data_IF_742366516604
#
_entry.id   IF_742366516604
#
_cell.length_a   1.000
_cell.length_b   1.000
_cell.length_c   1.000
_cell.angle_alpha   90.00
_cell.angle_beta   90.00
_cell.angle_gamma   90.00
#
_symmetry.space_group_name_H-M   'P 1'
#
loop_
_entity.id
_entity.type
_entity.pdbx_description
1 polymer ?
#
# COMPACT_ATOMS: atom_id res chain seq x y z
N UNK A 1 -8.13 33.61 -15.35
CA UNK A 1 -7.11 32.57 -14.63
C UNK A 1 -5.93 32.24 -15.06
N UNK A 2 -4.80 32.49 -14.37
CA UNK A 2 -3.42 31.53 -15.50
C UNK A 2 -3.65 30.26 -15.83
N UNK A 3 -2.85 29.63 -16.89
CA UNK A 3 -2.70 28.02 -17.21
C UNK A 3 -2.47 27.58 -15.84
N UNK A 4 -1.81 27.98 -14.78
CA UNK A 4 -1.32 26.96 -13.46
C UNK A 4 -2.45 26.68 -12.49
N UNK A 5 -2.99 28.15 -12.07
CA UNK A 5 -4.00 27.52 -11.49
C UNK A 5 -5.63 26.88 -11.96
N UNK A 6 -5.73 27.21 -13.53
CA UNK A 6 -6.31 26.28 -14.23
C UNK A 6 -6.45 24.51 -13.44
N UNK A 7 -5.39 24.26 -14.38
CA UNK A 7 -4.96 23.01 -14.03
C UNK A 7 -5.00 22.45 -12.81
N UNK A 8 -4.57 23.32 -11.82
CA UNK A 8 -5.46 22.19 -10.23
C UNK A 8 -6.80 22.25 -10.23
N UNK A 9 -7.24 23.35 -10.77
CA UNK A 9 -8.94 23.88 -10.68
C UNK A 9 -9.72 22.60 -11.46
N UNK A 10 -9.02 22.19 -12.73
CA UNK A 10 -9.56 21.09 -13.35
C UNK A 10 -9.35 20.06 -12.13
N UNK A 11 -7.99 19.43 -11.76
CA UNK A 11 -8.15 18.33 -10.92
C UNK A 11 -8.81 18.29 -9.97
N UNK A 12 -9.17 19.40 -9.20
CA UNK A 12 -10.28 19.29 -7.79
C UNK A 12 -11.67 19.46 -8.50
N UNK A 13 -11.65 19.93 -9.86
CA UNK A 13 -13.46 19.68 -10.17
C UNK A 13 -13.63 18.31 -10.29
N UNK A 14 -12.85 17.64 -11.28
CA UNK A 14 -12.52 16.13 -11.57
C UNK A 14 -12.73 15.42 -10.17
N UNK A 15 -11.55 16.02 -9.51
CA UNK A 15 -12.17 15.04 -8.26
C UNK A 15 -12.90 14.94 -7.13
N UNK A 16 -13.85 16.36 -7.42
CA UNK A 16 -15.24 16.57 -6.21
C UNK A 16 -16.41 15.16 -6.83
N UNK A 17 -16.60 15.47 -8.26
CA UNK A 17 -16.82 14.62 -8.78
C UNK A 17 -17.17 12.99 -9.43
N UNK A 18 -15.66 12.58 -9.00
CA UNK A 18 -15.23 11.48 -9.67
C UNK A 18 -16.24 10.22 -8.86
N UNK A 19 -16.60 9.36 -9.66
CA UNK A 19 -16.42 8.94 -10.68
C UNK A 19 -17.09 9.18 -12.29
N UNK A 20 -17.82 10.58 -11.56
CA UNK A 20 -18.89 11.29 -13.02
C UNK A 20 -17.64 11.97 -13.95
N UNK A 21 -18.13 11.37 -15.22
CA UNK A 21 -17.63 12.20 -16.04
C UNK A 21 -17.99 13.75 -16.13
N UNK A 22 -17.23 14.64 -16.71
CA UNK A 22 -17.59 15.84 -16.88
C UNK A 22 -16.89 16.28 -18.59
N UNK A 23 -18.21 16.62 -19.33
CA UNK A 23 -17.96 17.05 -20.59
C UNK A 23 -17.09 18.22 -20.66
N UNK A 24 -15.81 18.17 -21.80
CA UNK A 24 -15.32 19.11 -22.61
C UNK A 24 -15.85 20.40 -22.53
N UNK A 25 -17.00 20.48 -23.11
CA UNK A 25 -18.09 21.76 -23.07
C UNK A 25 -18.57 22.43 -21.74
N UNK A 26 -18.89 21.28 -21.03
CA UNK A 26 -19.46 21.72 -19.51
C UNK A 26 -18.19 22.22 -18.92
N UNK A 27 -16.60 21.51 -18.95
CA UNK A 27 -15.49 22.07 -18.37
C UNK A 27 -14.54 23.93 -19.17
N UNK A 28 -15.31 24.12 -20.58
CA UNK A 28 -14.93 24.94 -20.95
C UNK A 28 -15.65 26.01 -20.64
N UNK A 29 -17.34 25.77 -20.17
CA UNK A 29 -18.06 26.96 -19.78
C UNK A 29 -17.78 27.29 -18.35
N UNK A 30 -17.05 26.48 -17.51
CA UNK A 30 -17.04 26.83 -15.98
C UNK A 30 -15.80 26.98 -15.81
N UNK A 31 -14.79 27.29 -16.71
CA UNK A 31 -13.53 27.59 -16.64
C UNK A 31 -12.64 29.11 -17.42
N UNK A 32 -14.49 29.64 -18.47
CA UNK A 32 -14.58 30.27 -19.02
C UNK A 32 -12.98 30.45 -20.44
N UNK A 33 -12.99 29.15 -20.85
CA UNK A 33 -12.03 28.61 -21.84
C UNK A 33 -11.98 27.98 -22.84
N UNK A 34 -12.43 27.50 -24.32
CA UNK A 34 -12.41 26.87 -25.22
C UNK A 34 -12.34 25.57 -25.13
N UNK A 35 -13.37 24.62 -25.38
CA UNK A 35 -13.10 22.96 -25.16
C UNK A 35 -11.59 22.84 -25.73
N UNK A 36 -10.90 22.86 -27.10
CA UNK A 36 -9.45 23.21 -27.31
C UNK A 36 -8.72 22.92 -26.09
N UNK A 37 -8.96 24.36 -25.30
CA UNK A 37 -8.01 24.65 -24.21
C UNK A 37 -8.14 23.85 -23.39
N UNK A 38 -9.46 23.22 -23.13
CA UNK A 38 -9.61 22.57 -21.80
C UNK A 38 -8.72 20.93 -22.30
N UNK A 39 -9.39 20.34 -23.75
CA UNK A 39 -8.42 19.27 -23.81
C UNK A 39 -6.73 19.17 -24.01
N UNK A 40 -6.27 20.23 -24.60
CA UNK A 40 -4.76 20.75 -24.11
C UNK A 40 -4.38 20.83 -23.03
N UNK A 41 -5.12 20.74 -21.76
CA UNK A 41 -5.07 20.94 -20.17
C UNK A 41 -4.93 19.46 -19.13
N UNK A 42 -6.01 18.75 -20.01
CA UNK A 42 -6.25 17.52 -19.73
C UNK A 42 -5.02 16.74 -20.15
N UNK A 43 -4.59 16.82 -21.29
CA UNK A 43 -3.78 15.82 -21.75
C UNK A 43 -2.21 16.09 -21.34
N UNK A 44 -1.84 17.49 -21.02
CA UNK A 44 -1.05 18.10 -20.40
C UNK A 44 -0.82 17.52 -18.79
N UNK A 45 -2.09 17.30 -17.86
CA UNK A 45 -2.18 16.57 -16.52
C UNK A 45 -2.18 15.50 -17.06
N UNK A 46 -2.58 14.15 -18.26
CA UNK A 46 -2.41 12.62 -18.16
C UNK A 46 -0.58 12.60 -18.93
N UNK A 47 -0.43 14.00 -19.04
CA UNK A 47 0.96 13.58 -19.47
C UNK A 47 1.95 13.48 -18.45
N UNK A 48 1.30 13.93 -17.51
CA UNK A 48 2.18 14.44 -15.89
C UNK A 48 1.89 13.82 -15.15
N UNK A 49 0.85 12.42 -15.32
CA UNK A 49 1.02 11.52 -14.54
C UNK A 49 -0.40 11.27 -13.52
N UNK A 50 -1.22 12.56 -14.09
CA UNK A 50 -2.88 12.70 -13.28
C UNK A 50 -3.63 11.29 -13.90
N UNK A 51 -4.01 10.64 -13.17
CA UNK A 51 -4.77 9.45 -13.76
C UNK A 51 -6.51 9.96 -14.57
N UNK A 52 -6.43 10.67 -15.28
CA UNK A 52 -7.73 10.91 -16.06
C UNK A 52 -7.43 9.93 -17.17
N UNK A 53 -9.33 9.89 -17.05
CA UNK A 53 -9.84 8.80 -18.13
C UNK A 53 -11.00 9.52 -18.89
N UNK A 54 -10.89 8.78 -20.40
CA UNK A 54 -11.95 9.08 -20.86
C UNK A 54 -13.29 8.35 -20.95
N UNK A 55 -14.15 9.15 -20.81
CA UNK A 55 -15.72 7.88 -20.89
C UNK A 55 -16.51 8.54 -22.12
N UNK A 56 -16.72 7.49 -22.83
CA UNK A 56 -17.38 7.55 -24.12
C UNK A 56 -18.52 7.48 -23.90
N UNK A 57 -19.51 8.34 -25.28
CA UNK A 57 -20.52 8.34 -25.17
C UNK A 57 -21.67 9.45 -25.06
N UNK A 58 -22.46 9.74 -25.33
CA UNK A 58 -23.51 11.34 -24.92
C UNK A 58 -23.57 11.63 -23.70
N UNK A 59 -23.06 10.91 -22.76
CA UNK A 59 -23.17 11.32 -21.13
C UNK A 59 -21.48 10.92 -20.96
N UNK A 60 -20.36 11.14 -22.05
CA UNK A 60 -18.77 10.74 -21.69
C UNK A 60 -18.28 12.03 -21.97
N UNK A 61 -16.72 12.22 -21.13
CA UNK A 61 -16.27 13.13 -20.76
C UNK A 61 -14.93 12.76 -20.17
N UNK A 62 -14.11 13.39 -19.10
CA UNK A 62 -13.37 13.32 -18.46
C UNK A 62 -13.75 13.08 -17.01
N UNK A 63 -13.13 12.00 -16.62
CA UNK A 63 -13.23 11.77 -15.10
C UNK A 63 -11.73 11.24 -14.54
N UNK A 64 -11.64 11.62 -13.41
CA UNK A 64 -10.48 10.99 -11.81
C UNK A 64 -10.77 9.63 -11.84
N UNK A 65 -9.56 9.22 -11.85
CA UNK A 65 -9.46 7.23 -11.32
C UNK A 65 -9.14 7.69 -9.91
N UNK A 66 -10.21 7.99 -8.91
CA UNK A 66 -9.91 7.47 -7.25
C UNK A 66 -8.94 6.69 -6.88
N UNK A 67 -8.95 5.98 -7.66
CA UNK A 67 -8.55 4.19 -7.10
C UNK A 67 -6.43 4.63 -6.73
N UNK A 68 -5.94 5.50 -7.31
CA UNK A 68 -4.88 5.54 -7.79
C UNK A 68 -3.97 6.78 -7.19
N UNK A 69 -4.49 7.81 -7.06
CA UNK A 69 -3.99 9.15 -6.58
C UNK A 69 -3.89 9.62 -5.24
N UNK A 70 -3.54 9.29 -4.08
CA UNK A 70 -3.88 10.52 -3.49
C UNK A 70 -3.84 12.04 -3.43
N UNK A 71 -4.66 13.02 -2.86
CA UNK A 71 -4.47 14.15 -2.76
C UNK A 71 -3.52 14.62 -2.74
N UNK A 72 -2.62 16.03 -2.95
CA UNK A 72 -1.36 16.78 -2.58
C UNK A 72 -1.17 16.68 -1.27
N UNK A 73 -0.38 15.91 -0.49
CA UNK A 73 -0.05 15.67 0.81
C UNK A 73 0.70 17.03 1.29
N UNK A 74 0.17 18.24 1.98
CA UNK A 74 1.44 19.44 1.84
C UNK A 74 1.73 18.80 3.55
N UNK A 75 3.02 18.24 3.23
CA UNK A 75 3.84 17.82 4.90
C UNK A 75 4.98 18.39 5.18
N UNK A 76 4.99 19.18 6.54
CA UNK A 76 6.34 19.46 6.88
C UNK A 76 7.64 18.43 7.24
N UNK A 77 8.43 19.05 7.17
CA UNK A 77 9.77 18.34 7.47
C UNK A 77 9.51 17.45 8.30
N UNK A 78 9.15 17.64 9.66
CA UNK A 78 8.96 17.37 10.76
C UNK A 78 8.13 16.27 11.04
N UNK A 79 7.10 16.06 9.76
CA UNK A 79 5.34 15.09 9.69
C UNK A 79 6.81 13.92 8.92
N UNK A 80 7.31 14.47 7.61
CA UNK A 80 7.70 13.24 7.07
C UNK A 80 9.02 12.61 7.63
N UNK A 81 10.06 12.86 8.38
CA UNK A 81 10.88 12.54 9.40
C UNK A 81 9.76 11.67 10.68
N UNK A 82 8.74 12.03 11.11
CA UNK A 82 7.90 10.92 12.18
C UNK A 82 7.64 9.55 11.22
N UNK A 83 6.70 10.03 9.96
CA UNK A 83 7.00 8.74 9.01
C UNK A 83 7.87 8.20 8.65
N UNK A 84 8.99 8.43 8.12
CA UNK A 84 10.19 7.98 7.77
C UNK A 84 10.83 7.18 8.84
N UNK A 85 10.85 7.40 10.37
CA UNK A 85 10.71 7.00 11.71
C UNK A 85 10.26 5.82 12.03
N UNK A 86 9.03 5.84 11.17
CA UNK A 86 7.56 4.60 11.45
C UNK A 86 8.01 4.20 10.60
N UNK A 87 8.26 3.93 9.64
CA UNK A 87 8.24 3.19 8.16
C UNK A 87 9.79 2.26 8.76
N UNK A 88 10.60 2.91 9.08
CA UNK A 88 12.38 2.32 9.37
C UNK A 88 12.01 1.08 10.22
N UNK A 89 11.17 1.44 11.00
CA UNK A 89 10.76 0.55 12.23
C UNK A 89 9.74 -0.98 11.88
N UNK A 90 10.09 -0.52 10.46
CA UNK A 90 9.08 -2.22 9.16
C UNK A 90 9.95 -2.86 9.04
N UNK A 91 11.50 -2.34 9.22
CA UNK A 91 12.49 -3.42 8.73
C UNK A 91 12.12 -4.94 9.68
N UNK A 92 12.70 -5.78 8.70
CA UNK A 92 12.06 -7.31 8.75
C UNK A 92 10.64 -8.00 9.20
N UNK A 93 9.70 -6.90 8.21
CA UNK A 93 8.30 -6.93 8.27
C UNK A 93 8.03 -7.33 7.18
N UNK A 94 6.53 -8.05 6.75
CA UNK A 94 5.93 -8.41 5.39
C UNK A 94 5.60 -6.63 4.45
N UNK A 95 5.67 -5.63 5.34
CA UNK A 95 5.73 -4.36 4.84
C UNK A 95 6.64 -3.62 4.57
N UNK A 96 8.00 -3.91 5.01
CA UNK A 96 9.52 -3.24 4.90
C UNK A 96 9.71 -2.97 3.25
N UNK A 97 9.54 -3.93 1.94
CA UNK A 97 9.43 -3.18 1.20
C UNK A 97 8.13 -1.98 0.33
N UNK A 98 7.01 -2.06 0.43
CA UNK A 98 6.09 -1.17 0.44
C UNK A 98 6.67 -0.01 1.50
N UNK A 99 7.13 0.09 2.56
CA UNK A 99 7.21 0.82 3.34
C UNK A 99 8.50 1.93 2.82
N UNK A 100 9.72 1.50 2.17
CA UNK A 100 10.63 2.06 1.55
C UNK A 100 9.95 2.48 0.22
N UNK A 101 9.26 2.12 -0.84
CA UNK A 101 8.86 2.71 -1.36
C UNK A 101 7.98 4.03 -1.53
N UNK A 102 7.03 3.69 -0.33
CA UNK A 102 5.96 4.82 -0.26
C UNK A 102 6.73 6.10 0.93
N UNK A 103 7.96 5.85 1.44
CA UNK A 103 9.31 6.74 1.72
C UNK A 103 9.70 7.27 0.56
N UNK A 104 10.04 6.87 -0.79
CA UNK A 104 10.29 7.52 -1.56
C UNK A 104 9.38 8.04 -1.64
N UNK A 105 8.63 7.91 -2.43
CA UNK A 105 7.45 8.63 -3.25
C UNK A 105 7.15 9.49 -2.58
N UNK A 106 7.03 10.27 -0.85
CA UNK A 106 7.14 10.87 0.00
C UNK A 106 8.33 11.89 0.06
N UNK A 107 9.46 11.36 -0.69
CA UNK A 107 10.80 12.38 -0.33
C UNK A 107 10.48 12.74 -1.69
N UNK A 108 9.89 12.49 -2.93
CA UNK A 108 9.83 12.51 -4.76
C UNK A 108 9.32 14.22 -4.36
N UNK A 109 8.03 14.00 -3.77
CA UNK A 109 7.20 15.42 -3.85
C UNK A 109 7.57 16.54 -3.14
N UNK A 110 8.45 16.17 -2.21
CA UNK A 110 8.80 17.38 -1.14
C UNK A 110 9.47 18.30 -1.76
N UNK A 111 9.90 19.75 -1.62
CA UNK A 111 10.54 20.47 -2.29
C UNK A 111 11.97 19.70 -1.89
N UNK A 112 13.40 19.92 -2.65
CA UNK A 112 14.53 20.09 -1.92
C UNK A 112 14.90 20.71 -0.61
N UNK A 113 14.11 21.84 -0.62
CA UNK A 113 14.75 22.19 0.93
C UNK A 113 14.31 22.05 1.56
N UNK A 114 13.07 21.16 1.82
CA UNK A 114 12.14 20.28 2.53
C UNK A 114 12.59 19.16 3.22
N UNK A 115 13.18 18.53 2.05
CA UNK A 115 14.26 17.29 2.10
C UNK A 115 15.46 17.53 2.76
N UNK A 116 16.01 18.37 2.54
CA UNK A 116 17.42 18.52 3.47
C UNK A 116 17.28 19.15 4.73
N UNK A 117 15.85 19.88 5.13
CA UNK A 117 15.60 20.12 6.66
C UNK A 117 15.50 18.54 7.39
N UNK A 118 14.42 17.68 6.19
CA UNK A 118 14.16 16.43 7.15
C UNK A 118 15.24 15.65 7.18
N UNK A 119 16.25 15.61 5.85
CA UNK A 119 17.63 15.30 5.86
C UNK A 119 18.14 15.31 7.92
N UNK A 120 18.52 16.52 7.55
CA UNK A 120 19.47 16.98 9.11
C UNK A 120 18.89 16.73 10.34
N UNK A 121 16.89 16.74 10.24
CA UNK A 121 16.35 16.53 11.60
C UNK A 121 16.68 14.97 12.17
N UNK A 122 16.59 14.33 10.58
CA UNK A 122 16.68 12.78 10.71
C UNK A 122 18.14 12.20 11.43
N UNK A 123 19.21 12.91 10.69
CA UNK A 123 20.44 12.73 11.41
C UNK A 123 20.59 13.09 12.77
N UNK A 124 19.84 13.32 13.35
CA UNK A 124 19.66 13.51 15.09
C UNK A 124 18.86 12.70 15.72
N UNK A 125 18.29 11.73 15.25
CA UNK A 125 17.51 10.52 15.55
C UNK A 125 18.50 9.73 15.63
N UNK A 126 18.47 8.55 16.90
CA UNK A 126 18.85 7.50 16.47
C UNK A 126 17.81 6.68 17.37
N UNK A 127 17.86 6.07 16.64
CA UNK A 127 17.17 4.65 17.28
C UNK A 127 18.02 3.55 17.50
N UNK A 128 17.68 2.84 18.82
CA UNK A 128 18.16 1.40 19.85
C UNK A 128 17.57 0.10 19.64
N UNK A 129 18.07 -0.64 18.53
CA UNK A 129 17.49 -1.56 18.11
C UNK A 129 18.18 -2.55 19.17
N UNK A 130 17.52 -3.88 19.67
CA UNK A 130 17.87 -4.43 20.60
C UNK A 130 19.02 -5.47 20.25
N UNK A 131 19.47 -6.31 20.70
CA UNK A 131 21.03 -6.52 20.19
C UNK A 131 20.59 -8.19 19.70
N UNK A 132 19.07 -8.47 19.66
CA UNK A 132 19.14 -9.81 18.46
C UNK A 132 18.73 -9.51 17.69
N UNK A 133 19.48 -10.30 16.55
CA UNK A 133 19.32 -9.97 15.47
C UNK A 133 17.29 -10.22 15.03
N UNK A 134 17.02 -9.15 14.93
CA UNK A 134 15.32 -8.96 14.23
C UNK A 134 15.28 -10.26 13.46
N UNK A 135 13.56 -10.26 13.66
CA UNK A 135 12.84 -11.07 12.93
C UNK A 135 13.69 -11.21 11.11
N UNK A 136 13.36 -12.84 11.14
CA UNK A 136 13.90 -13.25 9.41
C UNK A 136 13.18 -12.51 8.13
N UNK A 137 13.89 -11.75 7.76
CA UNK A 137 12.83 -11.00 6.52
C UNK A 137 11.80 -11.65 6.06
N UNK A 138 10.67 -11.28 5.90
CA UNK A 138 9.07 -12.10 5.08
C UNK A 138 9.78 -12.29 3.81
N UNK A 139 9.89 -13.40 3.17
CA UNK A 139 9.98 -13.23 1.60
C UNK A 139 9.11 -12.95 0.64
N UNK A 140 9.68 -12.22 -0.74
CA UNK A 140 8.77 -11.19 -1.35
C UNK A 140 7.66 -12.07 -1.97
N UNK A 141 7.99 -13.47 -2.77
CA UNK A 141 7.30 -14.33 -2.82
C UNK A 141 5.66 -14.10 -1.83
N UNK A 142 5.81 -14.62 -0.73
CA UNK A 142 4.88 -14.59 0.54
C UNK A 142 3.91 -13.38 0.52
N UNK A 143 4.31 -12.29 0.51
CA UNK A 143 3.83 -10.91 0.29
C UNK A 143 2.89 -10.84 -0.71
N UNK A 144 3.49 -10.71 -1.92
CA UNK A 144 2.96 -10.93 -3.53
C UNK A 144 1.75 -11.50 -3.25
N UNK A 145 1.96 -13.29 -2.73
CA UNK A 145 0.60 -14.26 -2.74
C UNK A 145 -0.83 -13.33 -1.98
N UNK A 146 -0.28 -13.07 -0.60
CA UNK A 146 -0.71 -12.33 0.17
C UNK A 146 -1.69 -11.01 -0.08
N UNK A 147 -0.90 -10.15 -1.20
CA UNK A 147 -1.34 -9.02 -1.86
C UNK A 147 -2.17 -9.43 -2.77
N UNK A 148 -1.80 -10.32 -3.48
CA UNK A 148 -3.04 -10.76 -4.86
C UNK A 148 -3.83 -11.92 -4.31
N UNK A 149 -4.21 -12.42 -3.61
CA UNK A 149 -4.41 -13.38 -3.09
C UNK A 149 -4.43 -15.00 -3.87
N UNK A 150 -3.22 -15.29 -4.13
CA UNK A 150 -2.73 -16.48 -4.40
C UNK A 150 -2.54 -17.09 -3.64
N UNK A 151 -2.61 -18.65 -4.11
CA UNK A 151 -2.49 -19.90 -3.18
C UNK A 151 -1.25 -19.99 -3.12
N UNK A 152 0.01 -20.48 -1.58
CA UNK A 152 1.10 -20.43 -1.82
C UNK A 152 1.14 -22.37 -1.52
N UNK A 153 2.24 -22.52 -2.60
CA UNK A 153 3.22 -24.03 -2.37
C UNK A 153 4.04 -23.97 -1.49
N UNK A 154 4.78 -24.09 -0.54
CA UNK A 154 5.50 -23.86 0.90
C UNK A 154 6.24 -25.37 1.59
N UNK A 155 7.44 -25.56 1.41
CA UNK A 155 7.84 -26.20 2.61
C UNK A 155 8.12 -25.69 4.29
N UNK A 156 7.60 -26.24 5.15
CA UNK A 156 7.27 -25.87 5.90
C UNK A 156 7.78 -26.20 7.42
N UNK A 157 8.84 -25.83 8.03
CA UNK A 157 9.65 -27.16 9.18
C UNK A 157 8.65 -26.91 10.61
N UNK A 158 8.32 -27.17 11.25
CA UNK A 158 7.29 -27.18 12.11
C UNK A 158 8.70 -27.36 13.35
N UNK A 159 7.94 -27.22 14.66
CA UNK A 159 8.71 -26.72 16.00
C UNK A 159 9.79 -27.80 16.22
N UNK A 160 9.41 -29.03 15.57
CA UNK A 160 10.55 -29.90 15.73
C UNK A 160 11.20 -30.43 15.15
N UNK A 161 11.68 -29.44 13.47
CA UNK A 161 12.34 -29.82 12.17
C UNK A 161 12.12 -30.21 11.20
N UNK A 162 11.05 -30.99 11.53
CA UNK A 162 10.05 -31.90 10.66
C UNK A 162 9.59 -30.93 9.55
N UNK A 163 10.24 -30.93 7.91
CA UNK A 163 9.75 -30.32 7.03
C UNK A 163 8.40 -31.24 6.07
N UNK A 164 7.95 -30.38 5.92
CA UNK A 164 6.29 -30.71 4.97
C UNK A 164 5.63 -29.94 4.10
N UNK A 165 5.55 -30.30 3.04
CA UNK A 165 4.96 -29.60 1.92
C UNK A 165 3.76 -29.23 2.05
N UNK A 166 2.96 -28.18 1.80
CA UNK A 166 1.47 -27.37 2.07
C UNK A 166 1.65 -26.65 0.92
N UNK A 167 -0.25 -26.82 0.55
CA UNK A 167 -0.78 -25.57 -0.22
C UNK A 167 -1.63 -25.22 0.84
N UNK A 168 -1.42 -24.01 1.18
CA UNK A 168 -1.90 -22.77 1.96
C UNK A 168 -2.74 -21.68 1.26
N UNK A 169 -3.82 -20.69 1.63
CA UNK A 169 -4.44 -19.38 0.91
C UNK A 169 -4.00 -18.75 2.10
N UNK A 170 -3.29 -17.99 2.37
CA UNK A 170 -2.87 -16.63 2.47
C UNK A 170 -4.22 -15.78 3.10
N UNK A 171 -4.46 -15.68 4.66
CA UNK A 171 -5.59 -15.03 5.27
C UNK A 171 -4.93 -13.59 6.03
N UNK A 172 -3.94 -13.43 6.52
CA UNK A 172 -3.75 -12.34 7.59
C UNK A 172 -2.34 -12.37 7.98
N UNK A 173 -1.97 -11.77 8.45
CA UNK A 173 -0.45 -11.68 9.41
C UNK A 173 -0.89 -11.15 10.74
N UNK A 174 -0.14 -11.87 11.60
CA UNK A 174 0.18 -11.45 13.30
C UNK A 174 1.74 -11.32 13.54
N UNK A 175 2.05 -10.06 13.81
CA UNK A 175 3.51 -9.87 14.39
C UNK A 175 3.10 -9.50 16.10
N UNK A 176 4.44 -10.44 16.51
CA UNK A 176 4.53 -10.38 17.87
C UNK A 176 6.23 -10.61 17.93
N UNK A 177 6.90 -10.73 19.54
CA UNK A 177 7.97 -10.26 20.02
C UNK A 177 8.68 -11.51 19.41
N UNK A 178 8.78 -12.76 18.73
CA UNK A 178 8.88 -13.60 18.19
C UNK A 178 9.20 -13.57 17.09
N UNK A 179 8.87 -12.59 16.31
CA UNK A 179 8.67 -12.63 14.63
C UNK A 179 6.75 -12.57 14.29
N UNK A 180 6.93 -12.57 12.70
CA UNK A 180 5.50 -13.00 12.04
C UNK A 180 5.27 -13.69 11.76
N UNK A 181 3.90 -14.30 11.90
CA UNK A 181 3.41 -15.50 11.61
C UNK A 181 2.54 -14.84 10.29
N UNK A 182 2.21 -15.73 9.42
CA UNK A 182 1.50 -15.77 7.90
C UNK A 182 0.34 -16.48 8.79
N UNK A 183 -0.73 -16.00 8.88
CA UNK A 183 -2.15 -16.91 9.20
C UNK A 183 -3.12 -17.18 7.29
N UNK A 184 -2.96 -18.57 7.69
CA UNK A 184 -3.41 -19.00 6.10
C UNK A 184 -4.40 -20.44 6.55
N UNK A 185 -5.11 -20.56 5.47
CA UNK A 185 -6.14 -21.46 5.68
C UNK A 185 -5.13 -22.75 4.87
N UNK A 186 -5.00 -24.13 5.85
CA UNK A 186 -4.15 -25.25 5.37
C UNK A 186 -4.47 -26.35 4.60
N UNK A 187 -4.91 -26.53 3.23
CA UNK A 187 -5.43 -27.26 2.78
C UNK A 187 -5.42 -28.99 3.46
N UNK A 188 -3.77 -29.52 3.80
CA UNK A 188 -3.55 -30.62 4.38
C UNK A 188 -4.11 -30.64 5.73
N UNK A 189 -4.72 -29.81 6.58
CA UNK A 189 -5.31 -30.01 7.45
C UNK A 189 -6.86 -29.33 8.03
N UNK A 190 -6.95 -29.36 6.95
CA UNK A 190 -8.85 -28.28 6.40
C UNK A 190 -9.12 -27.18 7.45
N UNK A 191 -8.34 -26.46 8.16
CA UNK A 191 -7.84 -25.67 8.72
C UNK A 191 -7.35 -23.91 8.85
N UNK A 192 -7.42 -22.67 9.58
CA UNK A 192 -6.45 -22.04 9.61
C UNK A 192 -5.77 -22.94 10.53
N UNK A 193 -4.00 -21.99 9.96
CA UNK A 193 -3.09 -22.09 10.66
C UNK A 193 -2.48 -21.03 10.80
N UNK A 194 -1.07 -21.14 11.92
CA UNK A 194 0.14 -20.06 11.61
C UNK A 194 0.73 -20.69 11.46
N UNK A 195 1.84 -20.24 10.69
CA UNK A 195 2.80 -20.04 10.17
C UNK A 195 4.42 -19.10 10.47
N UNK A 196 4.88 -19.48 11.42
CA UNK A 196 6.22 -19.06 11.22
C UNK A 196 7.08 -18.16 10.06
N UNK A 197 7.07 -17.52 9.58
CA UNK A 197 7.62 -16.76 8.47
C UNK A 197 8.87 -17.29 8.16
N UNK A 198 10.24 -16.96 9.24
CA UNK A 198 11.22 -17.39 9.33
C UNK A 198 11.03 -19.47 9.09
N UNK A 199 10.42 -20.01 9.39
CA UNK A 199 10.21 -21.74 9.11
C UNK A 199 9.95 -22.34 7.77
N UNK A 200 9.55 -21.00 6.89
CA UNK A 200 8.87 -21.42 5.90
C UNK A 200 10.05 -20.83 4.69
N UNK A 201 10.41 -22.36 4.36
CA UNK A 201 12.16 -22.45 3.60
C UNK A 201 11.69 -22.40 1.91
N UNK A 202 11.12 -22.93 1.37
CA UNK A 202 10.85 -22.59 -0.09
C UNK A 202 9.40 -22.05 0.08
N UNK A 203 8.65 -21.20 -1.13
CA UNK A 203 7.73 -21.06 -1.56
C UNK A 203 7.53 -20.49 -3.18
N UNK A 204 6.46 -20.76 -3.21
CA UNK A 204 6.02 -20.90 -4.58
C UNK A 204 4.56 -20.51 -4.69
N UNK A 205 4.23 -19.40 -5.60
CA UNK A 205 2.97 -18.84 -5.35
C UNK A 205 2.45 -19.86 -6.67
N UNK A 206 1.11 -20.26 -6.61
CA UNK A 206 0.67 -20.75 -7.79
C UNK A 206 -0.45 -20.32 -8.48
N UNK A 207 -0.95 -20.44 -9.78
CA UNK A 207 -2.07 -19.59 -11.06
C UNK A 207 -2.89 -19.61 -9.84
N UNK A 208 -3.31 -20.65 -8.83
CA UNK A 208 -4.56 -20.61 -8.36
C UNK A 208 -4.69 -19.35 -7.36
N UNK A 209 -6.33 -18.72 -7.50
CA UNK A 209 -6.41 -17.82 -6.21
C UNK A 209 -6.74 -18.50 -4.90
N UNK A 210 -6.89 -17.65 -3.99
CA UNK A 210 -7.62 -17.96 -3.06
C UNK A 210 -8.94 -17.82 -2.72
N UNK A 211 -9.78 -18.91 -1.70
CA UNK A 211 -10.82 -18.60 -1.63
C UNK A 211 -11.19 -17.50 -0.47
N UNK A 212 -11.53 -16.24 -0.45
CA UNK A 212 -12.47 -15.39 0.16
C UNK A 212 -12.40 -16.42 2.10
N UNK A 213 -11.99 -16.18 3.26
CA UNK A 213 -12.59 -16.89 4.17
C UNK A 213 -12.25 -15.63 5.35
N UNK A 214 -13.22 -15.84 6.14
CA UNK A 214 -12.93 -15.06 7.46
C UNK A 214 -12.24 -15.62 8.74
N UNK A 215 -11.59 -14.72 9.18
CA UNK A 215 -10.27 -15.88 10.08
C UNK A 215 -11.42 -15.94 11.45
N UNK A 216 -11.42 -16.97 12.10
CA UNK A 216 -12.11 -17.30 12.93
C UNK A 216 -11.94 -16.69 14.18
N UNK A 217 -12.59 -16.09 15.16
CA UNK A 217 -12.45 -15.58 16.47
C UNK A 217 -11.47 -16.09 17.02
N UNK A 218 -11.19 -17.56 17.12
CA UNK A 218 -10.21 -18.43 17.94
C UNK A 218 -9.15 -18.40 17.38
N UNK A 219 -8.87 -17.95 16.06
CA UNK A 219 -7.90 -17.85 15.09
C UNK A 219 -6.31 -16.79 15.77
N UNK A 220 -7.39 -15.89 16.61
CA UNK A 220 -6.45 -14.57 17.58
C UNK A 220 -6.48 -14.47 18.56
N UNK A 221 -7.07 -15.94 19.59
CA UNK A 221 -7.64 -16.25 20.95
C UNK A 221 -5.95 -17.17 21.11
N UNK A 222 -4.82 -16.09 21.85
CA UNK A 222 -3.57 -16.60 22.09
C UNK A 222 -3.62 -16.19 23.44
N UNK A 223 -4.11 -17.20 24.71
CA UNK A 223 -3.78 -16.58 26.52
C UNK A 223 -2.65 -15.64 26.53
N UNK A 224 -3.24 -14.79 27.56
CA UNK A 224 -2.73 -13.85 27.93
C UNK A 224 -1.87 -12.75 26.94
N UNK A 225 -2.30 -12.21 25.83
CA UNK A 225 -2.24 -11.78 24.93
C UNK A 225 -3.24 -10.84 24.59
N UNK A 226 -3.12 -9.03 24.08
CA UNK A 226 -3.54 -8.76 23.79
C UNK A 226 -3.63 -8.07 22.15
N UNK A 227 -4.31 -8.58 21.67
CA UNK A 227 -4.44 -8.33 19.93
C UNK A 227 -4.97 -7.32 19.61
N UNK A 228 -3.96 -5.86 18.67
CA UNK A 228 -4.43 -4.93 18.54
C UNK A 228 -4.71 -5.18 16.91
N UNK A 229 -5.96 -4.84 15.89
CA UNK A 229 -6.21 -5.06 14.91
C UNK A 229 -6.04 -3.57 14.35
N UNK A 230 -5.45 -3.38 13.54
CA UNK A 230 -4.92 -1.93 12.51
C UNK A 230 -6.07 -1.75 11.76
N UNK A 231 -6.75 -0.97 11.91
CA UNK A 231 -7.87 0.35 11.24
C UNK A 231 -6.83 1.35 10.69
N UNK A 232 -7.38 1.73 9.37
CA UNK A 232 -6.94 2.31 9.06
C UNK A 232 -8.13 3.93 8.69
N UNK A 233 -9.10 3.54 8.70
CA UNK A 233 -10.05 4.51 8.56
C UNK A 233 -10.46 4.66 9.90
N UNK A 234 -10.63 6.19 10.61
CA UNK A 234 -10.88 6.47 12.05
C UNK A 234 -12.72 6.63 11.82
#
# INVERSE_FOLDING_TARGET
MNRTDRLYALVEELRAVAPRPRSSRWLATRFEVSTRTIERDISALQQSGVPIWVSLGRTGGYALDRTHTLPPLNMTPAEAVAIAVALHRLHGTPFHAPARTALHKLLAVMSPADVHRATELAARIHLVDGADPGPAPVSPAVVEAFTTGRVLDIAYADRFGTTTRRHIEPVGYLGGPTGWYLLAWCRLRDAVRSFRVDRIHDVTPTPELTTPRPLPPNALDIPGKLITRIAIAA
#
